data_IF_164373612837
#
_entry.id   IF_164373612837
#
_cell.length_a   1.000
_cell.length_b   1.000
_cell.length_c   1.000
_cell.angle_alpha   90.00
_cell.angle_beta   90.00
_cell.angle_gamma   90.00
#
_symmetry.space_group_name_H-M   'P 1'
#
loop_
_entity.id
_entity.type
_entity.pdbx_description
1 polymer ?
#
# COMPACT_ATOMS: atom_id res chain seq x y z
N UNK A 1 -31.61 11.14 21.68
CA UNK A 1 -30.99 10.12 21.12
C UNK A 1 -30.31 11.22 19.90
N UNK A 2 -28.93 11.20 19.87
CA UNK A 2 -28.13 12.33 19.03
C UNK A 2 -28.35 11.46 17.42
N UNK A 3 -28.40 11.78 16.37
CA UNK A 3 -27.95 11.25 15.08
C UNK A 3 -26.71 11.28 15.02
N UNK A 4 -26.39 9.70 15.16
CA UNK A 4 -25.15 8.68 14.56
C UNK A 4 -24.34 9.62 13.32
N UNK A 5 -23.45 9.57 13.40
CA UNK A 5 -22.25 10.10 12.32
C UNK A 5 -22.52 8.87 11.18
N UNK A 6 -23.00 9.42 9.63
CA UNK A 6 -22.75 8.61 8.90
C UNK A 6 -21.78 8.94 7.99
N UNK A 7 -20.39 7.86 8.32
CA UNK A 7 -19.24 8.16 7.38
C UNK A 7 -19.37 7.97 6.15
N UNK A 8 -18.90 8.71 4.71
CA UNK A 8 -18.90 7.61 3.44
C UNK A 8 -17.96 6.68 3.48
N UNK A 9 -16.65 6.66 3.73
CA UNK A 9 -15.76 5.42 3.91
C UNK A 9 -14.80 5.24 5.40
N UNK A 10 -15.29 4.93 6.17
CA UNK A 10 -14.21 4.68 7.42
C UNK A 10 -13.24 3.73 7.10
N UNK A 11 -11.95 3.11 7.51
CA UNK A 11 -11.19 2.33 7.08
C UNK A 11 -12.21 1.35 8.05
N UNK A 12 -12.25 0.28 7.72
CA UNK A 12 -12.42 -1.30 7.97
C UNK A 12 -11.01 -1.85 8.07
N UNK A 13 -11.32 -2.44 9.53
CA UNK A 13 -9.90 -3.21 9.96
C UNK A 13 -10.36 -4.55 10.09
N UNK A 14 -9.68 -5.57 9.24
CA UNK A 14 -10.19 -6.95 9.38
C UNK A 14 -9.57 -7.72 9.95
N UNK A 15 -8.65 -7.50 10.93
CA UNK A 15 -8.21 -7.58 12.05
C UNK A 15 -6.89 -8.33 11.91
N UNK A 16 -6.12 -8.49 10.83
CA UNK A 16 -4.61 -8.73 10.71
C UNK A 16 -4.23 -7.62 10.78
N UNK A 17 -4.53 -5.73 10.28
CA UNK A 17 -3.76 -5.21 10.16
C UNK A 17 -2.44 -4.80 11.27
N UNK A 18 -3.02 -4.91 13.11
CA UNK A 18 -2.32 -4.47 13.90
C UNK A 18 -1.33 -5.43 14.14
N UNK A 19 -1.19 -6.73 13.89
CA UNK A 19 -0.52 -8.07 14.16
C UNK A 19 0.64 -7.55 13.17
N UNK A 20 0.97 -7.21 12.07
CA UNK A 20 1.76 -7.01 10.85
C UNK A 20 2.18 -5.65 10.90
N UNK A 21 1.98 -4.58 12.21
CA UNK A 21 2.44 -3.60 12.49
C UNK A 21 3.05 -3.88 13.79
N UNK A 22 2.49 -4.36 14.88
CA UNK A 22 3.54 -5.16 15.56
C UNK A 22 5.10 -6.12 15.34
N UNK A 23 4.69 -6.99 14.72
CA UNK A 23 6.03 -7.89 13.79
C UNK A 23 6.74 -7.11 12.97
N UNK A 24 6.43 -5.82 12.33
CA UNK A 24 7.49 -4.66 11.66
C UNK A 24 8.24 -4.38 12.33
N UNK A 25 7.30 -4.02 14.06
CA UNK A 25 8.55 -3.50 15.22
C UNK A 25 9.17 -4.31 16.07
N UNK A 26 8.55 -5.29 15.66
CA UNK A 26 9.12 -6.89 16.89
C UNK A 26 10.29 -7.24 15.93
N UNK A 27 10.72 -7.07 14.89
CA UNK A 27 11.65 -7.17 13.53
C UNK A 27 12.96 -5.93 13.33
N UNK A 28 12.49 -4.50 14.23
CA UNK A 28 13.10 -3.93 13.64
C UNK A 28 13.14 -3.30 12.55
N UNK A 29 12.24 -3.55 11.43
CA UNK A 29 12.14 -2.97 9.80
C UNK A 29 10.92 -2.01 9.91
N UNK A 30 11.28 -1.06 10.79
CA UNK A 30 10.43 0.49 10.32
C UNK A 30 10.77 1.31 9.68
N UNK A 31 11.13 0.53 8.57
CA UNK A 31 12.04 1.63 6.79
C UNK A 31 10.88 1.17 5.98
N UNK A 32 11.04 1.96 5.06
CA UNK A 32 10.15 1.85 3.69
C UNK A 32 10.05 0.67 3.07
N UNK A 33 11.03 -0.30 3.53
CA UNK A 33 11.19 -1.19 2.67
C UNK A 33 11.30 -2.36 3.80
N UNK A 34 10.70 -3.68 3.86
CA UNK A 34 10.78 -4.94 4.71
C UNK A 34 10.11 -6.25 3.77
N UNK A 35 10.16 -6.95 4.76
CA UNK A 35 9.55 -8.58 4.52
C UNK A 35 7.58 -8.22 4.01
N UNK A 36 6.99 -7.12 4.98
CA UNK A 36 6.04 -7.72 4.75
C UNK A 36 5.83 -5.99 3.23
N UNK A 37 6.43 -5.64 2.74
CA UNK A 37 6.27 -4.69 1.62
C UNK A 37 6.93 -5.93 0.13
N UNK A 38 7.55 -6.77 0.79
CA UNK A 38 7.97 -7.97 -0.21
C UNK A 38 6.88 -8.50 -0.39
N UNK A 39 6.34 -8.94 0.52
CA UNK A 39 4.89 -10.16 0.79
C UNK A 39 3.49 -9.20 -0.34
N UNK A 40 3.64 -7.96 0.55
CA UNK A 40 2.40 -7.39 -0.37
C UNK A 40 2.54 -7.14 -1.99
N UNK A 41 3.72 -6.79 -2.45
CA UNK A 41 4.03 -6.62 -3.88
C UNK A 41 3.49 -8.14 -4.47
N UNK A 42 4.24 -9.19 -4.17
CA UNK A 42 4.09 -10.74 -4.32
C UNK A 42 2.52 -10.71 -4.48
N UNK A 43 1.95 -10.63 -3.65
CA UNK A 43 0.71 -11.21 -3.38
C UNK A 43 -0.38 -10.62 -4.01
N UNK A 44 -0.04 -9.04 -3.94
CA UNK A 44 -0.66 -8.18 -5.02
C UNK A 44 -0.89 -7.85 -6.56
N UNK A 45 0.83 -8.51 -6.97
CA UNK A 45 0.90 -9.01 -8.55
C UNK A 45 0.21 -10.10 -8.66
N UNK A 46 -0.17 -11.26 -8.05
CA UNK A 46 -0.50 -12.59 -8.22
C UNK A 46 -1.99 -12.12 -8.20
N UNK A 47 -2.81 -11.53 -7.17
CA UNK A 47 -3.69 -11.03 -7.31
C UNK A 47 -4.84 -10.29 -8.49
N UNK A 48 -4.21 -9.18 -8.72
CA UNK A 48 -4.44 -8.76 -10.00
C UNK A 48 -3.44 -9.42 -11.56
N UNK A 49 -3.05 -10.29 -11.46
CA UNK A 49 -2.51 -11.36 -12.50
C UNK A 49 -1.79 -10.55 -13.60
N UNK A 50 -0.52 -9.90 -12.77
CA UNK A 50 0.49 -9.21 -13.11
C UNK A 50 1.91 -9.87 -12.78
N UNK A 51 2.94 -9.34 -13.79
CA UNK A 51 4.38 -10.50 -12.95
C UNK A 51 4.81 -9.58 -12.40
N UNK A 52 4.94 -8.39 -12.15
CA UNK A 52 5.73 -7.39 -10.65
C UNK A 52 4.45 -6.36 -10.33
N UNK A 53 4.58 -5.87 -9.34
CA UNK A 53 4.29 -5.00 -8.73
C UNK A 53 5.09 -4.03 -7.49
N UNK A 54 4.72 -2.87 -7.76
CA UNK A 54 5.98 -1.75 -6.62
C UNK A 54 5.22 -1.22 -5.97
N UNK A 55 5.25 -1.06 -4.67
CA UNK A 55 4.73 -0.34 -3.68
C UNK A 55 5.23 1.05 -3.51
N UNK A 56 4.57 2.27 -3.69
CA UNK A 56 4.82 3.26 -3.35
C UNK A 56 3.90 3.98 -2.30
N UNK A 57 4.29 5.22 -1.92
CA UNK A 57 4.09 5.67 -0.44
C UNK A 57 2.17 6.32 -1.05
N UNK A 58 1.73 6.49 -2.40
CA UNK A 58 0.75 6.89 -2.81
C UNK A 58 0.22 6.68 -4.08
N UNK A 59 -1.10 6.76 -4.54
CA UNK A 59 -1.35 6.45 -5.81
C UNK A 59 -0.37 7.49 -6.96
N UNK A 60 -0.65 8.82 -6.54
CA UNK A 60 -0.09 10.04 -7.22
C UNK A 60 1.23 9.89 -7.31
N UNK A 61 2.09 9.00 -6.35
CA UNK A 61 3.74 8.49 -6.53
C UNK A 61 3.68 7.46 -7.62
N UNK A 62 2.94 6.73 -7.77
CA UNK A 62 2.44 5.50 -8.64
C UNK A 62 2.54 6.04 -10.18
N UNK A 63 1.49 6.95 -10.15
CA UNK A 63 1.50 7.54 -11.50
C UNK A 63 2.32 8.29 -11.99
N UNK A 64 3.21 8.98 -11.33
CA UNK A 64 4.03 9.72 -11.41
C UNK A 64 5.66 9.02 -11.84
N UNK A 65 5.47 7.97 -10.89
CA UNK A 65 6.99 7.05 -11.20
C UNK A 65 6.35 6.36 -12.91
N UNK A 66 5.16 5.89 -12.90
CA UNK A 66 4.74 5.65 -14.32
C UNK A 66 5.23 5.78 -15.65
N UNK A 67 4.70 7.42 -15.61
CA UNK A 67 4.98 8.39 -16.39
C UNK A 67 6.61 8.92 -16.44
N UNK A 68 7.53 9.16 -15.31
CA UNK A 68 8.64 9.03 -15.52
C UNK A 68 9.63 7.95 -16.30
N UNK A 69 9.08 6.66 -16.02
CA UNK A 69 9.73 5.40 -16.82
C UNK A 69 9.19 5.23 -17.99
N UNK A 70 8.07 5.72 -18.80
CA UNK A 70 7.90 5.61 -19.84
C UNK A 70 8.65 7.10 -20.42
N UNK A 71 9.45 7.65 -20.09
CA UNK A 71 9.92 8.95 -20.79
C UNK A 71 9.40 9.74 -21.04
N UNK A 72 8.21 10.71 -20.49
CA UNK A 72 7.04 11.01 -20.36
C UNK A 72 7.94 12.48 -20.27
N UNK A 73 7.76 13.88 -20.82
CA UNK A 73 8.46 15.07 -20.74
C UNK A 73 7.32 16.01 -20.90
N UNK A 74 7.89 17.07 -20.83
CA UNK A 74 7.20 18.80 -21.80
C UNK A 74 7.22 18.38 -23.10
N UNK A 75 6.01 18.68 -23.55
CA UNK A 75 5.75 19.09 -24.77
C UNK A 75 6.48 19.85 -25.56
#
# INVERSE_FOLDING_TARGET
>A
MGIERVFLSPPHMSGNEQKYINEAFEQNWIAPLGPNVDKFEEEFAKFIGVESAAAVSSGTAAIHLALKLLGVSSG
#
